data_IF_311596332930
#
_entry.id   IF_311596332930
#
_cell.length_a   1.000
_cell.length_b   1.000
_cell.length_c   1.000
_cell.angle_alpha   90.00
_cell.angle_beta   90.00
_cell.angle_gamma   90.00
#
_symmetry.space_group_name_H-M   'P 1'
#
loop_
_entity.id
_entity.type
_entity.pdbx_description
1 polymer ?
#
# COMPACT_ATOMS: atom_id res chain seq x y z
N UNK A 1 -9.96 17.10 7.98
CA UNK A 1 -8.54 16.26 8.15
C UNK A 1 -8.58 14.42 7.93
N UNK A 2 -7.37 14.17 7.83
CA UNK A 2 -7.32 12.97 7.41
C UNK A 2 -7.86 12.30 8.99
N UNK A 3 -8.61 11.63 9.66
CA UNK A 3 -9.44 10.98 10.73
C UNK A 3 -7.64 9.86 11.80
N UNK A 4 -6.96 9.25 10.87
CA UNK A 4 -5.77 8.82 11.09
C UNK A 4 -5.09 9.59 11.49
N UNK A 5 -5.04 10.69 10.71
CA UNK A 5 -3.25 12.07 11.15
C UNK A 5 -3.73 12.23 11.80
N UNK A 6 -4.77 12.72 12.69
CA UNK A 6 -5.24 13.17 13.72
C UNK A 6 -5.03 12.30 14.81
N UNK A 7 -5.12 11.55 14.99
CA UNK A 7 -5.07 10.16 15.64
C UNK A 7 -3.67 10.05 15.70
N UNK A 8 -2.89 9.87 14.77
CA UNK A 8 -1.17 9.95 14.76
C UNK A 8 -0.52 10.87 15.95
N UNK A 9 -1.23 12.19 15.81
CA UNK A 9 -0.53 13.74 16.06
C UNK A 9 -0.95 13.48 17.62
N UNK A 10 -1.74 13.05 17.90
CA UNK A 10 -2.78 13.28 19.51
C UNK A 10 -2.33 12.41 20.46
N UNK A 11 -2.22 10.98 19.52
CA UNK A 11 -2.24 9.85 20.33
C UNK A 11 -0.79 8.88 20.32
N UNK A 12 -0.69 8.23 19.10
CA UNK A 12 0.14 7.37 18.57
C UNK A 12 1.59 7.98 18.68
N UNK A 13 2.02 9.57 18.76
CA UNK A 13 3.56 10.04 18.37
C UNK A 13 3.91 9.79 19.68
N UNK A 14 3.02 10.30 21.05
CA UNK A 14 3.44 10.55 22.00
C UNK A 14 3.57 8.81 22.93
N UNK A 15 2.59 8.09 22.65
CA UNK A 15 2.60 6.60 23.25
C UNK A 15 3.92 6.14 22.28
N UNK A 16 4.54 5.99 21.20
CA UNK A 16 5.90 5.60 20.34
C UNK A 16 6.72 5.86 21.35
N UNK A 17 6.82 7.37 21.60
CA UNK A 17 8.25 7.88 21.95
C UNK A 17 7.94 7.48 23.25
N UNK A 18 6.85 7.26 24.19
CA UNK A 18 7.58 6.36 25.71
C UNK A 18 7.94 5.29 25.58
N UNK A 19 7.10 4.48 24.79
CA UNK A 19 7.64 2.74 24.44
C UNK A 19 9.13 2.61 23.90
N UNK A 20 9.96 3.59 22.90
CA UNK A 20 10.96 3.23 22.66
C UNK A 20 12.01 4.31 23.50
N UNK A 21 11.86 4.89 24.29
CA UNK A 21 12.61 6.13 25.14
C UNK A 21 13.00 7.37 23.91
N UNK A 22 11.82 7.85 22.86
CA UNK A 22 12.93 8.86 21.91
C UNK A 22 12.84 10.21 22.41
N UNK A 23 13.39 10.77 22.72
CA UNK A 23 13.32 12.19 23.75
C UNK A 23 13.16 13.23 22.53
N UNK A 24 13.88 12.99 20.86
CA UNK A 24 13.46 13.80 20.25
C UNK A 24 12.03 13.68 19.20
N UNK A 25 10.91 14.48 19.15
CA UNK A 25 9.97 14.14 19.02
C UNK A 25 10.00 14.18 17.45
N UNK A 26 11.23 14.78 16.61
CA UNK A 26 11.42 14.35 15.50
C UNK A 26 11.76 13.46 14.66
N UNK A 27 12.83 12.76 15.80
CA UNK A 27 12.74 10.75 15.69
C UNK A 27 11.82 10.01 15.57
N UNK A 28 10.44 10.32 15.93
CA UNK A 28 9.00 9.40 16.16
C UNK A 28 8.79 9.00 14.46
N UNK A 29 8.76 7.38 14.97
CA UNK A 29 8.50 7.03 13.69
C UNK A 29 7.31 7.32 13.00
N UNK A 30 7.07 7.20 11.93
CA UNK A 30 5.81 7.61 11.15
C UNK A 30 5.65 7.27 9.53
N UNK A 31 4.32 7.53 9.08
CA UNK A 31 4.51 7.03 7.78
C UNK A 31 4.36 7.84 6.83
N UNK A 32 5.55 7.92 6.36
CA UNK A 32 6.33 8.82 5.37
C UNK A 32 5.45 8.80 3.85
N UNK A 33 5.40 7.66 3.13
CA UNK A 33 4.83 7.51 1.91
C UNK A 33 3.73 6.40 1.95
N UNK A 34 2.86 5.94 1.03
CA UNK A 34 2.61 4.63 0.83
C UNK A 34 2.69 4.16 -0.71
N UNK A 35 2.79 3.30 -1.34
CA UNK A 35 3.07 3.08 -3.01
C UNK A 35 2.51 1.83 -3.09
N UNK A 36 1.62 1.87 -3.83
CA UNK A 36 0.45 0.59 -4.64
C UNK A 36 1.14 0.52 -5.84
N UNK A 37 1.24 -0.97 -6.06
CA UNK A 37 2.26 -1.32 -7.24
C UNK A 37 1.02 -2.16 -8.03
N UNK A 38 0.86 -2.57 -9.11
CA UNK A 38 -0.10 -3.44 -9.74
C UNK A 38 0.82 -4.17 -11.03
N UNK A 39 1.78 -5.00 -10.66
CA UNK A 39 2.33 -5.60 -11.99
C UNK A 39 1.36 -6.17 -12.83
N UNK A 40 1.51 -6.29 -14.03
CA UNK A 40 0.18 -6.22 -15.32
C UNK A 40 1.37 -7.29 -16.50
N UNK A 41 1.90 -8.44 -16.27
CA UNK A 41 2.58 -9.16 -16.90
C UNK A 41 2.05 -9.48 -18.33
N UNK A 42 0.28 -9.87 -18.37
CA UNK A 42 -0.47 -9.52 -19.62
C UNK A 42 -0.52 -8.80 -20.55
N UNK A 43 -0.30 -7.20 -19.97
CA UNK A 43 0.29 -6.27 -20.88
C UNK A 43 1.02 -5.96 -21.96
N UNK A 44 2.15 -7.03 -21.95
CA UNK A 44 3.24 -7.15 -22.60
C UNK A 44 2.59 -7.79 -24.46
N UNK A 45 1.47 -8.70 -23.86
CA UNK A 45 0.28 -9.14 -25.04
C UNK A 45 -0.76 -7.91 -25.12
N UNK A 46 -1.28 -7.43 -24.58
CA UNK A 46 -2.35 -6.46 -24.32
C UNK A 46 -2.73 -4.95 -23.74
N UNK A 47 -2.00 -3.92 -24.61
CA UNK A 47 -1.43 -3.06 -23.85
C UNK A 47 -3.26 -2.18 -23.22
N UNK A 48 -4.24 -2.59 -23.48
CA UNK A 48 -5.37 -1.89 -23.21
C UNK A 48 -5.84 -2.20 -21.63
N UNK A 49 -5.44 -3.24 -20.94
CA UNK A 49 -4.97 -3.62 -19.63
C UNK A 49 -4.82 -2.66 -18.52
N UNK A 50 -3.66 -1.65 -19.28
CA UNK A 50 -3.02 -0.99 -18.79
C UNK A 50 -4.05 -0.03 -17.84
N UNK A 51 -4.64 0.44 -19.25
CA UNK A 51 -5.43 1.17 -19.37
C UNK A 51 -6.61 1.37 -18.40
N UNK A 52 -7.17 0.56 -17.96
CA UNK A 52 -8.43 -0.30 -17.16
C UNK A 52 -7.65 -0.31 -15.37
N UNK A 53 -6.80 -0.69 -15.68
CA UNK A 53 -5.65 -1.10 -14.15
C UNK A 53 -5.43 0.29 -13.64
N UNK A 54 -4.86 1.18 -14.45
CA UNK A 54 -4.31 2.53 -14.59
C UNK A 54 -5.89 3.62 -13.18
N UNK A 55 -7.29 3.43 -14.92
CA UNK A 55 -8.27 3.93 -14.44
C UNK A 55 -9.04 3.24 -12.78
N UNK A 56 -9.31 2.07 -12.30
CA UNK A 56 -8.93 1.43 -11.14
C UNK A 56 -8.24 2.27 -9.82
N UNK A 57 -6.94 1.97 -10.63
CA UNK A 57 -5.84 2.65 -9.20
C UNK A 57 -6.43 3.68 -9.09
N UNK A 58 -6.79 4.42 -10.27
CA UNK A 58 -7.25 6.24 -9.84
C UNK A 58 -8.70 6.33 -9.13
N UNK A 59 -9.72 5.37 -8.86
CA UNK A 59 -10.67 4.79 -8.55
C UNK A 59 -10.45 4.78 -6.64
N UNK A 60 -9.32 3.53 -6.70
CA UNK A 60 -9.10 3.69 -5.23
C UNK A 60 -8.64 4.90 -4.95
N UNK A 61 -7.35 5.67 -5.18
CA UNK A 61 -6.91 6.15 -4.61
C UNK A 61 -7.30 7.75 -4.79
N UNK A 62 -7.54 7.99 -5.22
CA UNK A 62 -7.76 9.37 -6.20
C UNK A 62 -7.14 10.28 -6.31
N UNK A 63 -5.58 9.40 -7.18
CA UNK A 63 -4.81 9.72 -7.66
C UNK A 63 -4.13 8.99 -9.21
N UNK A 64 -3.84 9.84 -10.11
CA UNK A 64 -3.68 9.28 -11.58
C UNK A 64 -2.61 8.50 -11.17
N UNK A 65 -2.54 7.06 -11.62
CA UNK A 65 -1.21 6.72 -11.58
C UNK A 65 -0.10 6.78 -12.63
N UNK A 66 1.10 6.36 -12.28
CA UNK A 66 2.25 5.89 -13.40
C UNK A 66 2.26 4.94 -14.09
N UNK A 67 2.47 4.67 -15.40
CA UNK A 67 2.81 3.37 -15.89
C UNK A 67 3.94 3.30 -15.70
N UNK A 68 4.45 2.32 -15.47
CA UNK A 68 5.86 1.32 -15.61
C UNK A 68 6.46 0.87 -16.61
N UNK A 69 7.27 0.82 -16.66
CA UNK A 69 7.78 0.46 -18.42
C UNK A 69 9.19 -0.31 -17.91
N UNK A 70 9.24 -1.79 -18.33
CA UNK A 70 10.19 -2.72 -18.43
C UNK A 70 11.70 -1.79 -18.35
N UNK A 71 12.79 -2.26 -17.45
CA UNK A 71 14.33 -1.62 -17.64
C UNK A 71 15.21 -2.70 -17.95
N UNK A 72 14.95 -3.41 -18.79
CA UNK A 72 15.57 -4.29 -19.35
C UNK A 72 14.30 -5.52 -20.42
N UNK A 73 15.39 -6.12 -21.41
CA UNK A 73 14.65 -6.59 -22.26
C UNK A 73 14.51 -8.36 -21.66
N UNK A 74 13.71 -9.35 -21.35
CA UNK A 74 14.06 -10.62 -21.15
C UNK A 74 13.14 -11.42 -22.24
N UNK A 75 13.83 -12.12 -22.70
CA UNK A 75 13.20 -12.91 -23.84
C UNK A 75 12.13 -14.48 -23.12
N UNK A 76 12.72 -14.68 -21.91
CA UNK A 76 11.50 -15.86 -21.38
C UNK A 76 10.26 -15.26 -20.94
N UNK A 77 10.11 -13.87 -21.05
CA UNK A 77 8.99 -13.58 -20.77
C UNK A 77 8.51 -12.28 -21.91
N UNK A 78 9.28 -12.22 -22.77
CA UNK A 78 8.24 -12.03 -24.11
C UNK A 78 8.74 -10.36 -23.79
N UNK A 79 9.52 -9.70 -23.00
CA UNK A 79 9.79 -8.26 -22.36
C UNK A 79 10.79 -7.58 -23.62
N UNK A 80 10.54 -6.14 -24.08
CA UNK A 80 11.06 -5.42 -24.33
C UNK A 80 11.51 -4.46 -23.50
N UNK A 81 12.91 -3.88 -23.13
CA UNK A 81 13.46 -2.39 -22.71
C UNK A 81 12.08 -1.74 -22.87
N UNK A 82 11.20 -0.73 -22.39
CA UNK A 82 10.34 0.89 -22.28
C UNK A 82 8.96 -0.32 -22.70
N UNK A 83 9.37 -1.04 -22.78
CA UNK A 83 7.49 -2.07 -22.72
C UNK A 83 6.51 -1.63 -21.55
N UNK A 84 5.55 -1.30 -21.61
CA UNK A 84 4.76 -0.99 -20.36
C UNK A 84 4.33 -2.37 -19.41
N UNK A 85 4.67 -2.44 -18.09
CA UNK A 85 4.53 -3.77 -17.69
C UNK A 85 3.48 -3.70 -15.86
N UNK A 86 3.06 -2.14 -15.88
CA UNK A 86 2.53 -2.44 -14.94
C UNK A 86 2.34 -0.64 -14.02
N UNK A 87 1.46 -0.40 -13.21
CA UNK A 87 1.42 0.60 -12.85
C UNK A 87 1.15 1.07 -11.41
N UNK A 88 1.47 2.07 -10.80
CA UNK A 88 2.37 2.34 -9.64
C UNK A 88 1.80 3.89 -9.77
N UNK A 89 1.03 4.18 -7.95
CA UNK A 89 0.98 4.94 -7.39
C UNK A 89 1.65 5.34 -6.26
N UNK A 90 2.17 6.37 -6.05
CA UNK A 90 2.34 6.97 -4.28
C UNK A 90 1.99 8.25 -3.99
N UNK A 91 1.35 7.85 -2.56
CA UNK A 91 0.83 8.54 -1.94
C UNK A 91 1.11 9.12 -0.76
N UNK A 92 0.98 10.36 -0.51
CA UNK A 92 1.87 11.22 0.95
C UNK A 92 0.65 11.94 1.37
N UNK A 93 0.90 12.16 2.97
CA UNK A 93 0.34 13.27 3.17
C UNK A 93 -1.19 13.05 3.59
N UNK A 94 -2.31 14.01 3.25
CA UNK A 94 -3.56 13.91 3.93
C UNK A 94 -4.15 12.26 3.04
N UNK A 95 -4.07 12.28 1.78
CA UNK A 95 -4.26 11.24 0.96
C UNK A 95 -3.56 9.82 1.46
N UNK A 96 -2.42 10.31 1.99
CA UNK A 96 -1.96 8.47 2.39
C UNK A 96 -2.51 8.00 3.61
N UNK A 97 -2.89 9.05 4.76
CA UNK A 97 -3.68 8.65 5.92
C UNK A 97 -4.88 8.00 5.63
N UNK A 98 -5.92 9.11 4.69
CA UNK A 98 -7.03 8.45 3.97
C UNK A 98 -7.11 7.24 3.67
N UNK A 99 -6.41 6.90 2.67
CA UNK A 99 -5.88 5.35 1.82
C UNK A 99 -5.72 4.20 3.04
N UNK A 100 -4.72 4.64 4.21
CA UNK A 100 -4.59 4.05 5.46
C UNK A 100 -5.76 3.47 6.11
N UNK A 101 -6.72 4.67 6.59
CA UNK A 101 -8.39 4.78 7.16
C UNK A 101 -8.98 3.62 6.23
N UNK A 102 -9.25 3.58 4.85
CA UNK A 102 -10.17 2.91 4.19
C UNK A 102 -9.72 1.63 3.93
N UNK A 103 -8.35 1.40 3.89
CA UNK A 103 -7.60 0.26 4.31
C UNK A 103 -8.03 -0.61 4.64
N UNK A 104 -7.53 -0.21 6.36
CA UNK A 104 -7.75 -1.09 7.72
C UNK A 104 -8.92 -0.97 8.24
N UNK A 105 -9.85 0.07 7.99
CA UNK A 105 -11.16 -0.33 8.16
C UNK A 105 -12.17 -0.60 7.57
N UNK A 106 -12.29 -0.63 6.21
CA UNK A 106 -12.92 -1.65 5.22
C UNK A 106 -12.55 -2.62 4.33
N UNK A 107 -11.47 -2.27 3.77
CA UNK A 107 -11.22 -3.02 2.45
C UNK A 107 -10.62 -4.58 3.18
N UNK A 108 -9.54 -4.70 4.36
CA UNK A 108 -9.09 -5.70 5.34
C UNK A 108 -10.13 -6.70 5.83
N UNK A 109 -11.27 -6.25 6.29
CA UNK A 109 -12.05 -6.61 6.72
C UNK A 109 -12.88 -7.91 5.72
N UNK A 110 -12.80 -7.21 4.48
CA UNK A 110 -13.66 -7.72 3.41
C UNK A 110 -12.74 -8.68 2.77
N UNK A 111 -11.42 -9.14 2.87
CA UNK A 111 -10.68 -10.00 2.33
C UNK A 111 -10.97 -11.66 2.94
N UNK A 112 -11.30 -12.36 1.50
CA UNK A 112 -12.36 -13.40 2.04
C UNK A 112 -11.18 -14.77 3.05
N UNK A 113 -11.51 -15.06 3.93
CA UNK A 113 -11.25 -15.95 5.07
C UNK A 113 -9.99 -14.77 5.92
N UNK A 114 -9.99 -13.26 6.01
CA UNK A 114 -9.12 -12.63 6.54
C UNK A 114 -8.83 -13.57 8.32
N UNK A 115 -7.74 -13.72 8.27
CA UNK A 115 -7.18 -13.97 9.60
C UNK A 115 -6.24 -13.17 10.38
N UNK A 116 -5.99 -11.86 9.46
CA UNK A 116 -5.12 -10.72 9.98
C UNK A 116 -3.65 -10.90 8.95
N UNK A 117 -3.33 -10.11 8.97
CA UNK A 117 -2.13 -9.41 8.31
C UNK A 117 -0.50 -10.24 8.80
N UNK A 118 0.07 -10.96 7.96
CA UNK A 118 1.17 -11.48 8.26
C UNK A 118 2.33 -10.65 9.02
N UNK A 119 2.92 -10.58 10.34
CA UNK A 119 3.58 -9.90 10.81
C UNK A 119 5.22 -9.81 10.50
N UNK A 120 5.59 -11.08 9.49
CA UNK A 120 7.21 -10.91 8.85
C UNK A 120 7.47 -10.46 7.23
N UNK A 121 6.45 -9.11 6.91
CA UNK A 121 6.50 -8.77 5.85
C UNK A 121 7.26 -7.76 5.97
N UNK A 122 7.98 -6.76 6.67
CA UNK A 122 9.25 -6.31 7.10
C UNK A 122 10.31 -6.51 6.55
N UNK A 123 10.65 -5.17 6.02
CA UNK A 123 12.07 -5.86 5.32
C UNK A 123 13.75 -5.55 5.87
N UNK A 124 13.76 -5.08 7.10
CA UNK A 124 14.38 -4.93 8.11
C UNK A 124 14.97 -3.34 8.75
N UNK A 125 14.46 -2.83 7.74
CA UNK A 125 14.05 -1.27 8.30
C UNK A 125 12.86 -0.40 8.39
N UNK A 126 11.91 -1.03 8.51
CA UNK A 126 10.79 -0.39 9.34
C UNK A 126 9.61 -0.04 8.07
N UNK A 127 10.35 -0.64 7.06
CA UNK A 127 9.15 -0.62 5.92
C UNK A 127 8.33 -2.14 6.02
N UNK A 128 6.68 -2.12 5.67
CA UNK A 128 6.10 -2.78 5.46
C UNK A 128 5.35 -3.11 4.21
N UNK A 129 5.33 -4.45 3.39
CA UNK A 129 4.56 -5.02 1.95
C UNK A 129 3.45 -5.78 2.46
N UNK A 130 2.50 -5.31 2.20
CA UNK A 130 1.16 -5.94 1.87
C UNK A 130 0.65 -6.75 0.62
N UNK A 131 0.84 -8.11 0.38
CA UNK A 131 0.00 -8.61 -0.94
C UNK A 131 -1.48 -8.34 -0.79
N UNK A 132 -2.41 -7.77 -1.55
CA UNK A 132 -3.61 -8.01 -2.17
C UNK A 132 -3.72 -9.01 -3.32
N UNK A 133 -4.46 -9.95 -3.29
CA UNK A 133 -4.90 -10.85 -3.97
C UNK A 133 -6.07 -10.35 -5.27
N UNK A 134 -6.63 -9.32 -4.50
CA UNK A 134 -7.92 -9.16 -5.43
C UNK A 134 -8.33 -7.35 -5.09
N UNK A 135 -8.51 -6.83 -6.21
CA UNK A 135 -8.80 -5.32 -6.28
C UNK A 135 -10.34 -4.89 -5.58
N UNK A 136 -11.34 -6.36 -5.45
CA UNK A 136 -12.47 -6.06 -5.30
C UNK A 136 -13.23 -5.38 -4.15
N UNK A 137 -11.90 -6.16 -2.81
CA UNK A 137 -12.03 -5.86 -1.56
C UNK A 137 -12.02 -4.06 -1.52
N UNK A 138 -11.76 -3.49 -2.40
CA UNK A 138 -11.95 -1.69 -2.28
C UNK A 138 -13.72 -1.70 -2.40
N UNK A 139 -14.22 -0.81 -1.98
CA UNK A 139 -15.69 -0.32 -1.85
C UNK A 139 -16.13 0.00 -3.02
N UNK A 140 -14.99 1.29 -3.66
CA UNK A 140 -15.10 2.40 -4.83
C UNK A 140 -15.13 1.25 -6.29
N UNK A 141 -14.52 0.23 -6.71
CA UNK A 141 -14.59 -0.28 -7.70
C UNK A 141 -15.69 -1.19 -7.66
N UNK A 142 -16.51 -1.28 -8.50
CA UNK A 142 -18.13 -1.70 -9.11
C UNK A 142 -17.75 -2.99 -10.23
N UNK A 143 -17.90 -3.55 -9.04
CA UNK A 143 -18.00 -5.30 -9.46
C UNK A 143 -18.41 -5.29 -11.10
N UNK A 144 -19.49 -5.19 -11.60
CA UNK A 144 -19.74 -4.97 -13.13
C UNK A 144 -19.08 -4.41 -13.81
N UNK A 145 -18.00 -3.66 -14.00
CA UNK A 145 -16.72 -3.03 -14.62
C UNK A 145 -15.29 -3.67 -14.74
N UNK A 146 -15.60 -4.74 -13.29
CA UNK A 146 -14.56 -5.52 -13.77
C UNK A 146 -14.26 -6.96 -14.54
N UNK A 147 -13.01 -6.58 -15.50
CA UNK A 147 -13.14 -7.79 -16.53
C UNK A 147 -12.22 -9.29 -16.27
N UNK A 148 -11.34 -8.78 -14.85
CA UNK A 148 -10.37 -9.38 -14.18
C UNK A 148 -9.69 -9.25 -13.21
N UNK A 149 -9.78 -10.07 -12.37
CA UNK A 149 -9.13 -10.03 -10.80
C UNK A 149 -8.15 -9.87 -10.92
N UNK A 150 -7.16 -8.37 -10.45
CA UNK A 150 -5.94 -8.23 -10.43
C UNK A 150 -5.59 -8.06 -8.48
N UNK A 151 -4.31 -8.64 -8.52
CA UNK A 151 -3.42 -8.43 -7.29
C UNK A 151 -2.87 -6.79 -7.63
N UNK A 152 -2.66 -6.91 -5.84
CA UNK A 152 -1.99 -5.02 -5.84
C UNK A 152 -0.80 -5.36 -4.76
N UNK A 153 0.20 -5.34 -5.04
CA UNK A 153 1.47 -5.05 -3.56
C UNK A 153 1.27 -3.31 -2.88
N UNK A 154 0.69 -3.27 -1.82
CA UNK A 154 0.76 -1.99 -0.70
C UNK A 154 1.94 -1.72 0.16
N UNK A 155 2.67 -1.31 -0.60
CA UNK A 155 4.44 -0.94 0.60
C UNK A 155 3.80 0.14 1.28
N UNK A 156 4.37 0.13 2.53
CA UNK A 156 3.52 1.20 3.69
C UNK A 156 5.31 1.77 3.69
N UNK A 157 5.97 2.87 3.28
CA UNK A 157 7.01 3.61 4.13
C UNK A 157 6.76 4.26 5.17
N UNK A 158 7.71 3.60 6.16
CA UNK A 158 8.05 4.63 7.60
C UNK A 158 9.33 5.31 7.62
N UNK A 159 9.64 5.90 8.60
CA UNK A 159 10.78 6.70 9.07
C UNK A 159 11.38 5.69 10.35
N UNK A 160 11.47 4.84 10.40
CA UNK A 160 10.97 3.83 11.93
C UNK A 160 12.64 3.35 11.30
N UNK A 161 13.70 3.35 12.13
CA UNK A 161 15.00 2.58 11.78
C UNK A 161 14.86 1.02 12.03
N UNK A 162 13.98 0.34 13.01
CA UNK A 162 13.61 -0.70 13.17
C UNK A 162 12.28 -1.91 12.75
N UNK A 163 12.24 -2.49 12.54
CA UNK A 163 11.26 -3.21 12.67
C UNK A 163 9.68 -3.28 13.51
N UNK A 164 10.22 -3.26 14.37
CA UNK A 164 9.60 -3.42 15.85
C UNK A 164 9.01 -1.59 16.24
N UNK A 165 9.97 -0.99 15.92
CA UNK A 165 9.00 0.79 15.74
C UNK A 165 8.29 0.85 15.37
N UNK A 166 8.75 0.13 13.75
CA UNK A 166 7.28 0.10 12.48
C UNK A 166 5.54 -0.65 12.97
N UNK A 167 6.30 -2.37 13.18
CA UNK A 167 5.41 -2.91 13.86
C UNK A 167 4.37 -1.86 14.94
N UNK A 168 5.25 -1.50 15.96
CA UNK A 168 4.50 -0.88 16.99
C UNK A 168 3.36 0.15 16.10
N UNK A 169 4.09 0.96 15.56
CA UNK A 169 3.50 2.21 14.71
C UNK A 169 1.95 1.72 13.61
N UNK A 170 2.49 0.83 13.29
CA UNK A 170 1.26 0.16 12.08
C UNK A 170 0.65 -0.89 13.38
N UNK A 171 1.08 -0.95 14.30
CA UNK A 171 -0.69 -1.17 15.40
C UNK A 171 -1.19 -0.77 15.81
N UNK A 172 -0.65 0.54 16.44
CA UNK A 172 -1.21 1.54 17.34
C UNK A 172 -1.89 2.54 16.05
N UNK A 173 -1.86 2.59 14.95
CA UNK A 173 -2.59 3.32 13.22
C UNK A 173 -3.83 1.89 13.39
N UNK A 174 -4.07 0.26 13.62
CA UNK A 174 -4.94 -0.36 13.71
C UNK A 174 -4.73 -1.29 12.62
N UNK A 175 -3.43 -1.44 12.38
CA UNK A 175 -3.34 -2.62 11.39
C UNK A 175 -3.44 -3.71 12.35
N UNK A 176 -4.19 -4.50 11.05
CA UNK A 176 -4.75 -6.19 12.21
C UNK A 176 -3.89 -7.39 11.67
N UNK A 177 -2.26 -7.14 12.40
CA UNK A 177 -1.56 -8.37 12.68
C UNK A 177 -1.89 -9.41 13.05
N UNK A 178 -1.45 -10.66 12.69
CA UNK A 178 -1.98 -11.80 12.99
C UNK A 178 -1.01 -12.33 14.35
N UNK A 179 -1.73 -13.21 15.12
CA UNK A 179 -1.10 -13.46 16.56
C UNK A 179 -0.29 -14.74 16.16
#
# INVERSE_FOLDING_TARGET
MARLKDKYKNEIAGAIAKEFDIKNPMAVPRVEKVVINMGLGEASANAKILDVAADELKVITGQKPVVTKAKKSIAAFKLRQGMAIGTMVTLRGDRMYEFLDRLISVALPRVRDFRGISGKAFDGRGNYTLGIREQLIFPEIDFNKVDKTRGMNISIVTTAKTDEQARSLLKALGMPFRQ
#
